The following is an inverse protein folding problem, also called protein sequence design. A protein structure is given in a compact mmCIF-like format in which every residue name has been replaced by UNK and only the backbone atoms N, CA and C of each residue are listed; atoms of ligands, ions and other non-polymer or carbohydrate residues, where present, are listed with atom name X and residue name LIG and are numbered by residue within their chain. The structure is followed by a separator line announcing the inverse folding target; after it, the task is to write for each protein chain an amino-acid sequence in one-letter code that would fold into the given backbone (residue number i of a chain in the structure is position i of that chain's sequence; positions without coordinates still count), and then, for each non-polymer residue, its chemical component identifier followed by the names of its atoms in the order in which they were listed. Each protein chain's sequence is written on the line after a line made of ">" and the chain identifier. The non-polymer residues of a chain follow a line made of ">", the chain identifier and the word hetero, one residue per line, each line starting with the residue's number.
data_IF_921510280455
#
_entry.id   IF_921510280455
#
_cell.length_a   1.000
_cell.length_b   1.000
_cell.length_c   1.000
_cell.angle_alpha   90.00
_cell.angle_beta   90.00
_cell.angle_gamma   90.00
#
_symmetry.space_group_name_H-M   'P 1'
#
loop_
_entity.id
_entity.type
_entity.pdbx_description
1 polymer ?
#
# COMPACT_ATOMS: atom_id res chain seq x y z
N UNK A 1 -12.15 21.13 -9.73
CA UNK A 1 -12.79 20.71 -8.47
C UNK A 1 -11.14 19.89 -7.75
N UNK A 2 -11.01 20.99 -6.88
CA UNK A 2 -9.99 20.79 -6.07
C UNK A 2 -10.31 20.12 -4.32
N UNK A 3 -9.82 19.08 -4.31
CA UNK A 3 -10.37 18.44 -3.07
C UNK A 3 -11.07 16.48 -2.80
N UNK A 4 -10.06 16.02 -4.08
CA UNK A 4 -10.13 14.48 -3.67
C UNK A 4 -9.33 13.82 -3.06
N UNK A 5 -9.43 12.86 -2.10
CA UNK A 5 -8.95 12.02 -1.10
C UNK A 5 -7.70 11.56 -1.67
N UNK A 6 -6.75 11.51 -0.98
CA UNK A 6 -5.75 11.11 -1.55
C UNK A 6 -5.87 9.01 -1.66
N UNK A 7 -6.38 9.01 -0.21
CA UNK A 7 -6.97 7.43 -0.35
C UNK A 7 -8.44 7.23 0.08
N UNK A 8 -9.18 6.92 -1.11
CA UNK A 8 -10.79 6.23 -0.72
C UNK A 8 -10.75 5.14 0.71
N UNK A 9 -10.11 4.36 0.32
CA UNK A 9 -9.85 3.24 1.81
C UNK A 9 -8.00 2.56 2.31
N UNK A 10 -8.36 4.00 3.51
CA UNK A 10 -8.09 4.07 4.64
C UNK A 10 -7.08 2.09 5.28
N UNK A 11 -8.61 1.55 5.35
CA UNK A 11 -8.07 0.38 5.82
C UNK A 11 -7.39 -0.52 5.01
N UNK A 12 -7.58 -0.25 3.27
CA UNK A 12 -6.89 -1.08 2.66
C UNK A 12 -5.05 -0.23 2.96
N UNK A 13 -5.44 1.23 2.64
CA UNK A 13 -3.72 1.64 2.87
C UNK A 13 -3.06 1.18 3.81
N UNK A 14 -3.54 1.52 5.01
CA UNK A 14 -2.45 1.25 5.99
C UNK A 14 -2.52 -0.71 6.28
N UNK A 15 -3.44 -1.59 5.76
CA UNK A 15 -2.88 -3.25 5.59
C UNK A 15 -1.95 -3.30 4.81
N UNK A 16 -1.82 -2.74 3.68
CA UNK A 16 -0.37 -2.23 2.62
C UNK A 16 0.64 -1.88 3.09
N UNK A 17 0.54 -0.75 3.58
CA UNK A 17 1.79 -0.17 3.79
C UNK A 17 2.30 -1.10 5.20
N UNK A 18 1.38 -2.01 6.07
CA UNK A 18 2.37 -2.77 7.23
C UNK A 18 2.70 -3.87 6.37
N UNK A 19 2.24 -4.96 5.67
CA UNK A 19 2.84 -5.58 4.75
C UNK A 19 4.22 -5.65 4.11
N UNK A 20 3.88 -4.14 3.45
CA UNK A 20 5.38 -3.55 2.47
C UNK A 20 6.45 -3.69 3.62
N UNK A 21 5.93 -2.83 4.58
CA UNK A 21 6.87 -2.68 5.76
C UNK A 21 7.86 -3.93 6.36
N UNK A 22 6.92 -5.02 6.41
CA UNK A 22 6.83 -6.69 7.12
C UNK A 22 8.04 -7.09 6.19
N UNK A 23 7.27 -7.46 5.26
CA UNK A 23 7.70 -8.50 4.34
C UNK A 23 8.85 -7.93 3.35
N UNK A 24 9.07 -6.49 3.07
CA UNK A 24 9.72 -6.16 2.21
C UNK A 24 11.93 -5.17 3.17
N UNK A 25 11.27 -4.90 4.22
CA UNK A 25 12.07 -4.23 5.10
C UNK A 25 12.00 -2.98 4.69
N UNK A 26 10.97 -2.43 4.23
CA UNK A 26 11.10 -1.03 3.91
C UNK A 26 11.11 -0.25 4.77
N UNK A 27 11.84 0.40 4.98
CA UNK A 27 11.99 2.02 6.24
C UNK A 27 11.21 3.11 5.66
N UNK A 28 10.01 3.17 5.42
CA UNK A 28 9.25 3.97 5.45
C UNK A 28 8.80 4.60 6.37
N UNK A 29 10.67 5.24 6.87
CA UNK A 29 9.47 6.42 8.18
C UNK A 29 9.63 7.83 7.64
N UNK A 30 9.71 7.85 6.38
CA UNK A 30 9.34 9.66 5.93
C UNK A 30 9.20 9.67 4.91
N UNK A 31 9.93 9.15 3.91
CA UNK A 31 10.32 8.52 2.08
C UNK A 31 9.12 7.89 1.68
N UNK A 32 7.67 8.69 1.37
CA UNK A 32 6.70 8.07 1.23
C UNK A 32 6.79 7.93 -0.52
N UNK A 33 7.91 6.92 -0.59
CA UNK A 33 8.01 7.25 -2.02
C UNK A 33 7.23 6.05 -2.92
N UNK A 34 7.03 5.14 -2.19
CA UNK A 34 5.77 4.29 -2.99
C UNK A 34 4.31 4.60 -2.13
N UNK A 35 4.32 5.66 -1.22
CA UNK A 35 2.97 5.90 -0.56
C UNK A 35 1.69 5.98 -1.67
N UNK A 36 2.32 6.58 -2.75
CA UNK A 36 1.01 7.21 -3.32
C UNK A 36 1.20 5.70 -4.29
N UNK A 37 1.48 5.07 -4.72
CA UNK A 37 1.62 3.65 -5.41
C UNK A 37 0.23 2.64 -4.69
N UNK A 38 0.71 2.99 -3.02
CA UNK A 38 0.02 1.44 -2.21
C UNK A 38 -1.57 2.55 -2.29
N UNK A 39 -1.90 3.48 -2.38
CA UNK A 39 -2.94 4.60 -2.31
C UNK A 39 -3.27 4.25 -3.71
N UNK A 40 -2.84 4.29 -4.26
CA UNK A 40 -3.97 3.89 -5.70
C UNK A 40 -4.40 2.26 -5.95
N UNK A 41 -3.98 1.54 -5.40
CA UNK A 41 -4.28 0.25 -5.53
C UNK A 41 -5.72 0.11 -4.71
N UNK A 42 -5.40 0.59 -3.66
CA UNK A 42 -6.76 0.98 -2.19
C UNK A 42 -7.86 2.11 -3.73
N UNK A 43 -7.63 2.91 -4.24
CA UNK A 43 -8.25 3.78 -4.76
C UNK A 43 -9.21 2.93 -6.12
N UNK A 44 -8.31 1.88 -6.73
CA UNK A 44 -8.66 1.14 -8.07
C UNK A 44 -9.40 0.01 -7.14
N UNK A 45 -9.79 0.28 -5.95
CA UNK A 45 -10.43 -1.31 -5.15
C UNK A 45 -9.66 -2.94 -5.07
N UNK A 46 -9.00 -2.77 -5.39
CA UNK A 46 -8.64 -4.17 -5.42
C UNK A 46 -8.69 -5.15 -4.54
N UNK A 47 -8.46 -6.31 -4.07
CA UNK A 47 -8.85 -7.07 -3.18
C UNK A 47 -7.56 -6.66 -2.06
N UNK A 48 -7.59 -6.75 -0.97
CA UNK A 48 -6.32 -6.40 -0.14
C UNK A 48 -5.71 -7.47 0.40
N UNK A 49 -6.66 -8.62 0.33
CA UNK A 49 -5.99 -10.07 -0.03
C UNK A 49 -4.62 -10.48 -0.78
N UNK A 50 -5.20 -9.85 -2.21
CA UNK A 50 -4.66 -10.47 -2.86
C UNK A 50 -3.74 -9.28 -3.15
N UNK A 51 -3.72 -8.11 -2.86
CA UNK A 51 -2.38 -7.27 -2.94
C UNK A 51 -1.40 -7.48 -1.81
N UNK A 52 -1.85 -7.98 -0.86
CA UNK A 52 -1.41 -8.56 0.33
C UNK A 52 -0.34 -9.45 -0.23
N UNK A 53 -0.81 -10.81 -0.86
CA UNK A 53 -0.52 -11.60 -0.81
C UNK A 53 0.97 -11.40 -2.40
N UNK A 54 0.25 -10.28 -2.88
CA UNK A 54 1.49 -10.20 -3.99
C UNK A 54 2.63 -9.09 -3.53
N UNK A 55 2.33 -8.59 -2.49
CA UNK A 55 3.33 -7.97 -1.73
C UNK A 55 4.42 -9.05 -1.17
N UNK A 56 4.07 -10.05 -0.90
CA UNK A 56 4.70 -11.03 0.51
C UNK A 56 5.55 -12.04 -0.87
N UNK A 57 4.69 -12.68 -2.49
CA UNK A 57 5.36 -12.72 -3.16
C UNK A 57 6.67 -12.13 -3.64
N UNK A 58 6.50 -10.82 -3.90
CA UNK A 58 7.77 -9.79 -4.14
C UNK A 58 8.53 -9.89 -3.81
N UNK A 59 8.38 -9.66 -2.77
CA UNK A 59 9.64 -9.80 -1.56
C UNK A 59 10.35 -11.24 -1.11
N UNK A 60 9.63 -12.09 -1.75
CA UNK A 60 10.30 -13.64 -0.80
C UNK A 60 11.36 -13.97 -0.88
N UNK A 61 12.77 -13.03 -0.62
CA UNK A 61 14.10 -12.87 -1.08
C UNK A 61 15.02 -12.92 0.13
#
# INVERSE_FOLDING_TARGET
>A
TTGQPVVDDWDCYKTLVKSFKNQCGAKMEYDMKYAGALANICNMGVDVKQSVAAIEEACAH
#
